data_IF_654213711482
#
_entry.id   IF_654213711482
#
_cell.length_a   1.000
_cell.length_b   1.000
_cell.length_c   1.000
_cell.angle_alpha   90.00
_cell.angle_beta   90.00
_cell.angle_gamma   90.00
#
_symmetry.space_group_name_H-M   'P 1'
#
loop_
_entity.id
_entity.type
_entity.pdbx_description
1 polymer ?
#
# COMPACT_ATOMS: atom_id res chain seq x y z
N UNK A 1 -11.48 -3.04 -57.76
CA UNK A 1 -11.82 -2.89 -56.18
C UNK A 1 -10.84 -4.04 -55.35
N UNK A 2 -10.12 -3.76 -54.62
CA UNK A 2 -9.05 -4.60 -54.11
C UNK A 2 -9.25 -4.16 -52.66
N UNK A 3 -9.76 -4.80 -51.70
CA UNK A 3 -9.77 -4.85 -50.65
C UNK A 3 -8.24 -4.87 -49.39
N UNK A 4 -7.48 -4.42 -49.02
CA UNK A 4 -6.51 -4.59 -48.08
C UNK A 4 -7.13 -4.72 -47.13
N UNK A 5 -6.53 -6.66 -46.86
CA UNK A 5 -6.92 -6.75 -45.54
C UNK A 5 -5.99 -6.59 -44.36
N UNK A 6 -6.20 -5.74 -43.74
CA UNK A 6 -5.40 -5.40 -42.57
C UNK A 6 -4.34 -6.70 -42.02
N UNK A 7 -3.32 -6.47 -41.91
CA UNK A 7 -2.06 -6.72 -42.49
C UNK A 7 -1.74 -7.55 -40.54
N UNK A 8 -1.48 -8.40 -40.70
CA UNK A 8 -1.12 -9.10 -39.17
C UNK A 8 -0.63 -8.69 -38.79
N UNK A 9 0.70 -8.25 -38.79
CA UNK A 9 2.00 -7.59 -38.22
C UNK A 9 0.80 -6.02 -37.80
N UNK A 10 0.43 -5.66 -38.57
CA UNK A 10 -0.11 -4.13 -37.89
C UNK A 10 -1.19 -4.54 -36.88
N UNK A 11 -2.04 -5.87 -36.59
CA UNK A 11 -2.95 -5.86 -35.60
C UNK A 11 -1.99 -6.75 -34.70
N UNK A 12 -0.93 -7.36 -34.58
CA UNK A 12 -0.38 -7.69 -33.46
C UNK A 12 0.29 -6.47 -32.65
N UNK A 13 0.66 -5.29 -33.55
CA UNK A 13 1.48 -4.54 -32.59
C UNK A 13 0.49 -3.52 -32.35
N UNK A 14 -0.80 -3.25 -32.54
CA UNK A 14 -1.89 -2.33 -32.00
C UNK A 14 -2.46 -3.25 -30.70
N UNK A 15 -2.41 -4.75 -30.98
CA UNK A 15 -2.71 -5.30 -29.82
C UNK A 15 -2.01 -5.38 -28.40
N UNK A 16 -0.41 -5.21 -29.10
CA UNK A 16 0.39 -5.61 -28.01
C UNK A 16 0.51 -4.26 -27.12
N UNK A 17 0.74 -3.21 -27.69
CA UNK A 17 -0.08 -1.52 -27.50
C UNK A 17 -1.05 -1.26 -26.37
N UNK A 18 -2.02 -1.62 -26.75
CA UNK A 18 -3.32 -1.92 -25.95
C UNK A 18 -3.20 -2.33 -24.90
N UNK A 19 -2.02 -3.97 -24.69
CA UNK A 19 -2.23 -4.41 -23.86
C UNK A 19 -1.00 -3.90 -23.13
N UNK A 20 0.13 -3.31 -22.95
CA UNK A 20 0.95 -2.46 -22.14
C UNK A 20 0.32 -1.67 -21.57
N UNK A 21 -0.90 -0.88 -22.34
CA UNK A 21 -1.31 0.55 -21.66
C UNK A 21 -2.29 0.23 -20.68
N UNK A 22 -2.89 -1.38 -20.68
CA UNK A 22 -3.91 -1.80 -19.74
C UNK A 22 -3.40 -2.09 -18.46
N UNK A 23 -2.08 -2.90 -18.55
CA UNK A 23 -1.26 -3.32 -17.26
C UNK A 23 -0.36 -1.92 -16.54
N UNK A 24 -0.24 -0.85 -17.61
CA UNK A 24 0.20 0.27 -16.18
C UNK A 24 -1.01 0.95 -15.06
N UNK A 25 -2.10 0.74 -15.93
CA UNK A 25 -3.18 1.18 -14.72
C UNK A 25 -3.36 0.10 -13.58
N UNK A 26 -2.94 -1.20 -13.32
CA UNK A 26 -3.32 -1.76 -12.55
C UNK A 26 -2.21 -2.17 -11.09
N UNK A 27 -1.14 -1.55 -11.95
CA UNK A 27 0.01 -1.38 -10.59
C UNK A 27 -0.49 -0.38 -9.58
N UNK A 28 -1.47 -0.11 -8.78
CA UNK A 28 -1.63 1.11 -7.36
C UNK A 28 -0.49 0.45 -6.61
N UNK A 29 0.43 1.54 -6.62
CA UNK A 29 1.42 1.24 -5.62
C UNK A 29 1.27 1.46 -4.05
N UNK A 30 -0.47 2.00 -3.72
CA UNK A 30 -1.28 1.89 -2.08
C UNK A 30 -0.94 0.66 -1.60
N UNK A 31 -0.64 0.12 -2.10
CA UNK A 31 -0.47 -1.51 -1.00
C UNK A 31 1.02 -2.06 -1.01
N UNK A 32 2.33 -1.18 -0.83
CA UNK A 32 3.41 -1.30 -0.10
C UNK A 32 2.87 -1.73 1.29
N UNK A 33 2.96 -2.62 1.72
CA UNK A 33 2.53 -2.98 2.92
C UNK A 33 3.20 -2.32 4.17
N UNK A 34 2.92 -1.58 5.04
CA UNK A 34 3.18 -0.64 5.87
C UNK A 34 4.40 -1.76 6.74
N UNK A 35 5.04 -2.02 6.72
CA UNK A 35 6.23 -2.88 6.89
C UNK A 35 7.20 -2.26 8.14
N UNK A 36 6.99 -1.13 8.67
CA UNK A 36 8.15 -0.60 9.35
C UNK A 36 7.46 -0.68 10.81
N UNK A 37 7.84 -1.42 11.86
CA UNK A 37 7.78 -1.08 13.29
C UNK A 37 8.88 0.36 13.81
N UNK A 38 7.88 0.95 14.54
CA UNK A 38 8.52 2.64 14.44
C UNK A 38 9.99 2.22 15.09
N UNK A 39 10.93 3.09 14.63
CA UNK A 39 12.13 3.51 15.38
C UNK A 39 11.85 4.20 17.00
N UNK A 40 12.86 4.19 17.75
CA UNK A 40 12.91 5.18 18.67
C UNK A 40 12.94 6.70 18.26
N UNK A 41 13.16 7.13 17.32
CA UNK A 41 14.20 8.57 16.65
C UNK A 41 12.40 8.75 16.14
N UNK A 42 11.64 7.90 15.37
CA UNK A 42 10.19 7.75 14.45
C UNK A 42 9.56 8.56 16.12
N UNK A 43 9.07 7.54 17.24
CA UNK A 43 8.23 7.42 17.95
C UNK A 43 8.65 8.64 18.70
N UNK A 44 9.88 9.42 18.94
CA UNK A 44 10.09 10.19 19.71
C UNK A 44 10.23 11.89 18.79
N UNK A 45 9.76 11.25 17.94
CA UNK A 45 9.25 12.92 17.21
C UNK A 45 7.89 13.39 17.21
N UNK A 46 7.08 12.16 17.34
CA UNK A 46 5.65 12.10 17.26
C UNK A 46 5.39 13.32 18.46
N UNK A 47 3.98 13.93 17.90
CA UNK A 47 3.46 14.95 19.07
C UNK A 47 2.07 13.82 19.60
N UNK A 48 1.79 14.17 20.41
CA UNK A 48 0.33 13.73 21.05
C UNK A 48 -0.86 13.88 20.00
N UNK A 49 -1.22 15.21 19.41
CA UNK A 49 -2.10 15.33 18.58
C UNK A 49 -1.96 14.39 16.87
N UNK A 50 -0.53 14.27 16.76
CA UNK A 50 -0.11 13.45 15.66
C UNK A 50 -0.86 11.88 15.18
N UNK A 51 -0.45 11.87 17.02
CA UNK A 51 -0.99 10.27 17.61
C UNK A 51 -2.48 10.36 17.72
N UNK A 52 -3.07 10.87 17.74
CA UNK A 52 -4.77 10.93 18.11
C UNK A 52 -5.11 11.36 16.56
N UNK A 53 -4.59 11.88 15.80
CA UNK A 53 -5.40 12.08 14.48
C UNK A 53 -4.15 10.49 13.36
N UNK A 54 -3.90 10.02 13.66
CA UNK A 54 -3.42 8.95 13.22
C UNK A 54 -4.63 7.95 13.90
N UNK A 55 -4.54 7.61 15.01
CA UNK A 55 -5.80 6.37 15.79
C UNK A 55 -7.28 7.15 15.10
N UNK A 56 -7.46 8.17 15.17
CA UNK A 56 -8.59 8.61 14.45
C UNK A 56 -9.06 8.23 13.19
N UNK A 57 -7.61 8.41 12.41
CA UNK A 57 -7.70 7.84 10.81
C UNK A 57 -7.97 6.25 10.71
N UNK A 58 -6.81 5.58 11.22
CA UNK A 58 -7.21 4.37 11.40
C UNK A 58 -8.45 3.82 11.94
N UNK A 59 -9.26 3.84 12.62
CA UNK A 59 -10.06 3.85 13.33
C UNK A 59 -11.51 4.00 12.02
N UNK A 60 -11.48 5.35 11.73
CA UNK A 60 -11.77 5.46 10.06
C UNK A 60 -12.41 4.50 9.14
N UNK A 61 -10.89 3.72 8.81
CA UNK A 61 -10.45 2.63 7.89
C UNK A 61 -11.19 1.61 8.16
N UNK A 62 -11.09 0.93 9.55
CA UNK A 62 -11.68 -0.24 10.16
C UNK A 62 -12.97 -0.17 10.06
N UNK A 63 -13.39 0.99 10.08
CA UNK A 63 -14.83 1.16 10.27
C UNK A 63 -15.49 0.78 8.63
N UNK A 64 -14.94 1.08 8.16
CA UNK A 64 -15.16 0.77 6.19
C UNK A 64 -14.57 -0.39 5.69
N UNK A 65 -14.27 -1.26 6.57
CA UNK A 65 -13.80 -2.68 6.37
C UNK A 65 -12.05 -2.38 5.25
N UNK A 66 -11.56 -1.41 5.40
CA UNK A 66 -10.43 -0.82 4.38
C UNK A 66 -9.28 -1.38 5.44
N UNK A 67 -9.47 -2.16 5.51
CA UNK A 67 -7.86 -3.33 6.31
C UNK A 67 -6.80 -3.31 5.38
N UNK A 68 -5.75 -2.65 6.33
CA UNK A 68 -4.31 -2.89 5.50
C UNK A 68 -3.51 -4.29 5.50
N UNK A 69 -3.21 -4.84 4.51
CA UNK A 69 -2.63 -6.47 4.24
C UNK A 69 -1.23 -6.00 4.99
N UNK A 70 -0.59 -6.39 6.34
CA UNK A 70 0.12 -6.26 7.14
C UNK A 70 1.60 -7.41 6.66
N UNK A 71 2.68 -7.23 6.84
CA UNK A 71 3.71 -7.97 6.53
C UNK A 71 4.44 -8.65 8.01
N UNK A 72 3.25 -9.49 9.01
CA UNK A 72 3.49 -9.42 10.34
C UNK A 72 4.81 -10.34 10.93
N UNK A 73 5.50 -11.24 9.82
CA UNK A 73 6.93 -11.92 9.78
C UNK A 73 8.02 -10.63 9.95
N UNK A 74 7.94 -9.63 8.48
CA UNK A 74 8.48 -8.13 8.86
C UNK A 74 8.73 -7.58 10.12
N UNK A 75 7.43 -7.11 10.72
CA UNK A 75 7.50 -6.17 11.62
C UNK A 75 8.17 -7.11 13.02
N UNK A 76 7.83 -8.52 13.51
CA UNK A 76 8.22 -8.83 14.16
C UNK A 76 9.83 -9.27 14.12
N UNK A 77 10.37 -8.93 13.16
CA UNK A 77 12.26 -9.08 12.92
C UNK A 77 12.44 -7.70 13.25
N UNK A 78 11.57 -7.00 12.75
CA UNK A 78 11.90 -5.53 12.74
C UNK A 78 11.93 -5.20 14.63
N UNK A 79 10.50 -5.52 15.21
CA UNK A 79 10.82 -5.29 16.77
C UNK A 79 11.50 -6.36 17.96
N UNK A 80 12.24 -6.85 16.74
CA UNK A 80 13.35 -8.25 18.12
C UNK A 80 14.10 -7.66 18.77
N UNK A 81 14.83 -6.55 18.78
CA UNK A 81 15.34 -5.79 19.43
C UNK A 81 14.72 -5.24 20.57
N UNK A 82 13.71 -4.70 19.85
CA UNK A 82 13.12 -3.39 21.09
C UNK A 82 11.35 -3.20 20.33
N UNK A 83 10.73 -2.40 21.05
CA UNK A 83 9.29 -1.95 20.77
C UNK A 83 9.28 -0.35 20.61
N UNK A 84 9.05 0.68 20.09
CA UNK A 84 8.52 1.97 20.33
C UNK A 84 7.27 2.20 19.71
N UNK A 85 6.39 1.98 20.29
CA UNK A 85 4.81 2.03 20.36
C UNK A 85 4.14 3.52 20.23
N UNK A 86 3.90 4.19 19.40
CA UNK A 86 3.34 5.54 19.31
C UNK A 86 2.26 5.96 20.80
N UNK A 87 1.67 4.80 20.82
CA UNK A 87 0.56 4.90 21.88
C UNK A 87 0.44 3.98 23.27
N UNK A 88 -0.33 3.72 24.51
CA UNK A 88 -0.71 2.13 24.96
C UNK A 88 -2.51 3.03 25.09
N UNK A 89 -2.77 1.53 25.03
CA UNK A 89 -4.27 1.94 25.07
C UNK A 89 -4.72 1.00 26.35
N UNK A 90 -5.27 2.48 27.51
CA UNK A 90 -6.29 0.88 28.10
C UNK A 90 -7.15 1.11 28.21
N UNK A 91 -7.75 -0.01 28.14
CA UNK A 91 -9.35 -0.40 27.64
C UNK A 91 -10.07 -1.50 28.77
N UNK A 92 -11.48 -1.99 28.92
CA UNK A 92 -12.19 -2.31 29.49
C UNK A 92 -11.81 -4.14 29.54
#
# INVERSE_FOLDING_TARGET
MSADGIDRRGFLRAAGLAGAAALAGVVRPDRLAWAAALTRAERDRMTPDQIIERMKSGNAHFRKGEGSRQNYLAQQRASAKGQYPAAVILSC
#
